data_IF_702299650411
#
_entry.id   IF_702299650411
#
_cell.length_a   1.000
_cell.length_b   1.000
_cell.length_c   1.000
_cell.angle_alpha   90.00
_cell.angle_beta   90.00
_cell.angle_gamma   90.00
#
_symmetry.space_group_name_H-M   'P 1'
#
loop_
_entity.id
_entity.type
_entity.pdbx_description
1 polymer ?
#
# COMPACT_ATOMS: atom_id res chain seq x y z
N UNK A 1 46.57 32.41 23.78
CA UNK A 1 46.99 31.97 22.77
C UNK A 1 45.83 30.50 23.31
N UNK A 2 44.90 30.23 21.81
CA UNK A 2 43.38 29.88 22.09
C UNK A 2 42.77 27.74 22.35
N UNK A 3 42.84 28.13 23.70
CA UNK A 3 41.99 26.82 24.08
C UNK A 3 40.77 25.94 23.18
N UNK A 4 40.46 27.24 22.07
CA UNK A 4 39.30 26.63 21.33
C UNK A 4 39.76 25.93 20.12
N UNK A 5 41.23 26.17 19.83
CA UNK A 5 41.78 25.45 18.84
C UNK A 5 42.21 23.93 18.37
N UNK A 6 42.61 23.29 19.98
CA UNK A 6 42.84 21.97 20.45
C UNK A 6 41.64 21.20 20.95
N UNK A 7 40.62 21.53 21.21
CA UNK A 7 38.93 20.84 20.38
C UNK A 7 38.75 20.54 19.53
N UNK A 8 38.64 21.52 18.71
CA UNK A 8 38.66 21.24 17.28
C UNK A 8 39.73 19.95 16.21
N UNK A 9 40.75 19.99 16.65
CA UNK A 9 41.65 19.03 16.36
C UNK A 9 41.08 17.45 16.95
N UNK A 10 40.56 17.43 17.86
CA UNK A 10 40.55 16.32 18.55
C UNK A 10 39.11 15.62 17.89
N UNK A 11 37.77 16.51 17.42
CA UNK A 11 36.84 16.05 16.54
C UNK A 11 37.18 15.64 15.28
N UNK A 12 37.85 14.39 14.98
CA UNK A 12 37.86 13.21 14.20
C UNK A 12 36.69 12.50 14.79
N UNK A 13 35.40 12.68 13.82
CA UNK A 13 34.53 11.65 13.56
C UNK A 13 34.50 10.32 13.70
N UNK A 14 34.68 9.64 14.76
CA UNK A 14 35.09 8.62 15.00
C UNK A 14 34.65 7.53 13.93
N UNK A 15 35.45 6.86 12.55
CA UNK A 15 35.08 6.13 11.49
C UNK A 15 34.08 5.25 11.77
N UNK A 16 33.66 4.74 12.73
CA UNK A 16 32.66 3.77 13.61
C UNK A 16 31.47 4.97 13.21
N UNK A 17 31.18 5.92 13.45
CA UNK A 17 29.91 6.94 13.08
C UNK A 17 29.51 6.95 11.62
N UNK A 18 30.21 7.34 10.99
CA UNK A 18 30.41 7.27 9.61
C UNK A 18 30.01 6.23 9.10
N UNK A 19 30.52 5.48 9.43
CA UNK A 19 30.02 3.83 8.77
C UNK A 19 28.49 3.37 9.31
N UNK A 20 27.87 3.64 10.49
CA UNK A 20 26.29 3.29 10.58
C UNK A 20 25.82 4.64 9.90
N UNK A 21 26.22 5.72 10.19
CA UNK A 21 25.32 6.54 9.00
C UNK A 21 25.27 6.36 7.50
N UNK A 22 26.31 5.77 7.18
CA UNK A 22 26.08 4.84 5.51
C UNK A 22 25.34 3.94 5.11
N UNK A 23 25.63 3.08 6.52
CA UNK A 23 24.42 2.12 6.69
C UNK A 23 23.31 2.33 6.86
N UNK A 24 22.48 3.04 7.86
CA UNK A 24 21.44 3.71 7.93
C UNK A 24 21.22 4.84 6.54
N UNK A 25 21.30 4.92 5.87
CA UNK A 25 21.68 6.12 4.57
C UNK A 25 20.87 4.39 3.45
N UNK A 26 22.04 3.79 3.47
CA UNK A 26 21.68 2.63 2.40
C UNK A 26 20.56 1.98 2.97
N UNK A 27 20.33 1.59 3.96
CA UNK A 27 18.71 0.89 4.37
C UNK A 27 17.41 1.86 4.01
N UNK A 28 17.66 3.43 3.95
CA UNK A 28 16.53 3.66 4.37
C UNK A 28 16.42 4.39 2.43
N UNK A 29 17.49 3.90 1.80
CA UNK A 29 17.43 4.42 0.51
C UNK A 29 16.88 3.28 -0.73
N UNK A 30 17.11 2.09 0.57
CA UNK A 30 16.43 0.43 0.22
C UNK A 30 14.97 0.70 0.32
N UNK A 31 14.41 1.10 1.55
CA UNK A 31 13.00 1.28 1.93
C UNK A 31 12.50 2.07 0.66
N UNK A 32 12.79 3.46 0.63
CA UNK A 32 12.35 4.12 -0.44
C UNK A 32 11.84 3.43 -2.11
N UNK A 33 12.92 2.71 -2.26
CA UNK A 33 12.77 1.71 -3.64
C UNK A 33 11.52 0.47 -3.18
N UNK A 34 11.64 0.39 -2.25
CA UNK A 34 10.57 -1.10 -1.99
C UNK A 34 9.01 -0.02 -1.88
N UNK A 35 9.09 1.29 -1.25
CA UNK A 35 8.26 2.29 -1.33
C UNK A 35 7.64 2.28 -2.67
N UNK A 36 8.27 2.91 -3.90
CA UNK A 36 8.14 3.03 -5.18
C UNK A 36 7.75 1.85 -6.22
N UNK A 37 8.26 0.64 -5.47
CA UNK A 37 7.92 -0.86 -6.41
C UNK A 37 6.47 -1.17 -5.82
N UNK A 38 6.00 -0.59 -4.62
CA UNK A 38 4.89 -1.08 -4.39
C UNK A 38 3.74 0.05 -4.91
N UNK A 39 4.11 0.92 -4.88
CA UNK A 39 3.29 2.50 -5.74
C UNK A 39 2.69 2.17 -6.94
N UNK A 40 4.40 1.58 -8.03
CA UNK A 40 4.14 1.27 -9.51
C UNK A 40 3.04 -0.22 -9.51
N UNK A 41 3.32 -0.95 -8.29
CA UNK A 41 2.26 -2.34 -8.44
C UNK A 41 0.74 -1.83 -8.24
N UNK A 42 0.85 -0.89 -7.28
CA UNK A 42 -0.85 -0.39 -6.99
C UNK A 42 -1.12 0.49 -8.15
N UNK A 43 -0.59 1.43 -9.13
CA UNK A 43 -0.89 2.03 -9.87
C UNK A 43 -1.26 0.74 -11.21
N UNK A 44 -0.15 -0.30 -11.42
CA UNK A 44 -1.20 -1.06 -12.43
C UNK A 44 -2.34 -1.72 -11.90
N UNK A 45 -2.18 -2.12 -10.87
CA UNK A 45 -3.88 -2.64 -10.34
C UNK A 45 -5.00 -1.59 -10.83
N UNK A 46 -5.02 -0.40 -10.50
CA UNK A 46 -5.94 0.72 -10.61
C UNK A 46 -6.10 0.40 -12.00
N UNK A 47 -5.35 0.58 -13.00
CA UNK A 47 -5.44 0.69 -14.57
C UNK A 47 -6.04 -1.00 -14.85
N UNK A 48 -5.65 -1.88 -14.05
CA UNK A 48 -6.28 -2.81 -14.82
C UNK A 48 -7.99 -3.19 -14.24
N UNK A 49 -7.77 -2.79 -12.51
CA UNK A 49 -9.22 -2.47 -11.88
C UNK A 49 -10.34 -1.67 -13.16
N UNK A 50 -9.89 -0.77 -13.37
CA UNK A 50 -10.79 0.35 -14.10
C UNK A 50 -11.30 -0.67 -15.67
N UNK A 51 -9.97 -1.03 -16.25
CA UNK A 51 -10.18 -1.64 -17.23
C UNK A 51 -11.29 -3.17 -16.99
N UNK A 52 -11.37 -3.61 -15.86
CA UNK A 52 -12.20 -5.02 -15.75
C UNK A 52 -13.57 -4.13 -15.63
N UNK A 53 -13.61 -2.99 -14.53
CA UNK A 53 -15.34 -2.41 -14.06
C UNK A 53 -15.35 -2.54 -14.80
N UNK A 54 -14.98 -1.68 -16.63
CA UNK A 54 -15.62 -1.44 -17.69
C UNK A 54 -16.36 -2.88 -18.17
N UNK A 55 -15.58 -3.74 -18.39
CA UNK A 55 -16.22 -4.96 -19.06
C UNK A 55 -17.44 -5.27 -18.35
N UNK A 56 -17.19 -5.94 -16.80
CA UNK A 56 -18.32 -6.41 -16.20
C UNK A 56 -19.16 -5.11 -16.33
N UNK A 57 -19.51 -4.05 -16.02
CA UNK A 57 -20.44 -3.05 -15.62
C UNK A 57 -21.47 -3.03 -17.13
N UNK A 58 -20.53 -2.81 -18.64
CA UNK A 58 -21.01 -2.88 -19.64
C UNK A 58 -21.58 -4.63 -19.77
N UNK A 59 -21.15 -5.60 -19.43
CA UNK A 59 -21.46 -6.91 -19.37
C UNK A 59 -22.71 -7.01 -18.61
N UNK A 60 -22.91 -6.38 -17.69
CA UNK A 60 -23.96 -6.74 -16.74
C UNK A 60 -25.72 -6.25 -17.41
N UNK A 61 -26.37 -7.05 -17.10
CA UNK A 61 -28.11 -6.87 -17.31
C UNK A 61 -28.91 -6.16 -16.47
N UNK A 62 -28.59 -4.97 -16.26
CA UNK A 62 -29.23 -4.02 -15.43
C UNK A 62 -30.44 -3.88 -15.18
N UNK A 63 -31.20 -3.78 -16.41
CA UNK A 63 -32.95 -3.95 -16.81
C UNK A 63 -33.16 -4.90 -16.25
N UNK A 64 -32.89 -6.30 -16.52
CA UNK A 64 -32.61 -7.54 -15.44
C UNK A 64 -32.79 -7.70 -14.07
N UNK A 65 -31.76 -7.09 -13.99
CA UNK A 65 -31.47 -6.78 -12.32
C UNK A 65 -32.61 -6.14 -11.41
N UNK A 66 -33.17 -4.98 -12.22
CA UNK A 66 -33.74 -4.20 -11.52
C UNK A 66 -35.50 -4.79 -11.69
N UNK A 67 -35.47 -5.54 -12.65
CA UNK A 67 -37.17 -6.30 -12.94
C UNK A 67 -37.59 -7.21 -11.37
N UNK A 68 -35.94 -7.32 -10.55
CA UNK A 68 -36.42 -8.40 -9.63
C UNK A 68 -36.62 -10.12 -9.56
N UNK A 69 -37.14 -10.71 -9.16
CA UNK A 69 -36.74 -12.27 -9.08
C UNK A 69 -37.75 -13.19 -9.73
N UNK A 70 -37.75 -13.78 -10.86
CA UNK A 70 -38.52 -14.67 -11.84
C UNK A 70 -39.53 -15.69 -10.89
N UNK A 71 -39.97 -15.47 -10.67
CA UNK A 71 -41.31 -16.42 -9.59
C UNK A 71 -42.09 -17.47 -10.95
N UNK A 72 -41.54 -17.66 -12.59
CA UNK A 72 -42.42 -18.42 -12.82
C UNK A 72 -42.34 -19.68 -12.43
N UNK A 73 -41.11 -19.98 -11.84
CA UNK A 73 -41.04 -21.46 -11.63
C UNK A 73 -39.55 -21.39 -10.96
N UNK A 74 -39.76 -22.99 -9.68
CA UNK A 74 -38.55 -22.75 -9.11
C UNK A 74 -37.25 -22.90 -9.38
N UNK A 75 -36.71 -23.04 -10.71
CA UNK A 75 -35.91 -23.29 -11.34
C UNK A 75 -35.22 -22.33 -12.11
N UNK A 76 -36.39 -21.35 -12.59
CA UNK A 76 -36.12 -20.01 -13.36
C UNK A 76 -35.86 -19.13 -11.81
N UNK A 77 -36.56 -19.21 -10.55
CA UNK A 77 -35.80 -18.66 -9.40
C UNK A 77 -34.69 -18.96 -9.18
N UNK A 78 -34.26 -20.36 -9.09
CA UNK A 78 -32.88 -20.92 -8.42
C UNK A 78 -31.76 -19.93 -9.62
N UNK A 79 -31.93 -19.80 -10.78
CA UNK A 79 -31.22 -19.27 -11.93
C UNK A 79 -31.41 -18.17 -11.50
N UNK A 80 -32.36 -17.03 -11.76
CA UNK A 80 -32.14 -15.62 -11.70
C UNK A 80 -31.69 -15.31 -10.35
N UNK A 81 -31.75 -15.75 -9.07
CA UNK A 81 -31.38 -15.69 -7.63
C UNK A 81 -29.85 -15.77 -8.05
N UNK A 82 -29.37 -17.46 -8.21
CA UNK A 82 -27.56 -17.31 -8.71
C UNK A 82 -27.17 -16.26 -9.19
N UNK A 83 -27.75 -15.49 -10.13
CA UNK A 83 -27.31 -15.03 -10.74
C UNK A 83 -26.95 -13.80 -10.78
N UNK A 84 -27.98 -13.27 -9.61
CA UNK A 84 -28.35 -11.56 -9.13
C UNK A 84 -27.01 -11.71 -7.85
N UNK A 85 -27.17 -12.76 -7.20
CA UNK A 85 -25.92 -12.82 -5.65
C UNK A 85 -24.53 -12.52 -6.30
N UNK A 86 -24.00 -13.69 -7.47
CA UNK A 86 -22.73 -13.82 -8.14
C UNK A 86 -22.12 -12.55 -8.77
N UNK A 87 -23.49 -11.67 -9.39
CA UNK A 87 -23.42 -10.50 -10.29
C UNK A 87 -23.15 -9.26 -9.24
N UNK A 88 -23.59 -9.07 -8.34
CA UNK A 88 -23.55 -8.46 -7.12
C UNK A 88 -22.49 -8.24 -6.08
N UNK A 89 -22.20 -9.58 -6.17
CA UNK A 89 -20.75 -10.01 -5.14
C UNK A 89 -19.75 -9.96 -5.91
N UNK A 90 -19.72 -9.97 -7.29
CA UNK A 90 -18.45 -9.91 -8.18
C UNK A 90 -18.30 -8.21 -8.20
N UNK A 91 -19.36 -7.48 -8.37
CA UNK A 91 -19.26 -6.09 -8.74
C UNK A 91 -18.74 -5.36 -7.09
N UNK A 92 -19.55 -5.78 -6.42
CA UNK A 92 -19.41 -4.81 -4.90
C UNK A 92 -17.96 -5.18 -4.60
N UNK A 93 -16.99 -6.44 -4.77
CA UNK A 93 -16.13 -6.51 -4.61
C UNK A 93 -14.61 -5.97 -5.39
N UNK A 94 -14.69 -6.17 -6.80
CA UNK A 94 -14.31 -5.39 -7.47
C UNK A 94 -14.33 -4.01 -7.22
N UNK A 95 -15.42 -3.39 -6.65
CA UNK A 95 -14.80 -2.03 -6.41
C UNK A 95 -14.43 -1.75 -5.01
N UNK A 96 -14.66 -2.68 -4.11
CA UNK A 96 -13.73 -2.39 -3.00
C UNK A 96 -12.55 -2.87 -2.92
N UNK A 97 -11.90 -4.23 -3.94
CA UNK A 97 -10.74 -3.78 -4.51
C UNK A 97 -9.75 -2.21 -4.68
N UNK A 98 -11.14 -2.06 -5.84
CA UNK A 98 -10.28 -0.39 -6.37
C UNK A 98 -10.28 0.76 -5.34
N UNK A 99 -11.29 0.73 -4.22
CA UNK A 99 -11.05 1.19 -3.14
C UNK A 99 -9.53 1.32 -2.15
N UNK A 100 -10.28 0.38 -2.09
CA UNK A 100 -8.72 -0.58 -1.01
C UNK A 100 -7.27 -0.07 -1.70
N UNK A 101 -7.01 -0.46 -3.06
CA UNK A 101 -6.11 0.31 -3.97
C UNK A 101 -5.64 1.91 -4.44
N UNK A 102 -7.26 2.32 -4.32
CA UNK A 102 -6.88 4.11 -4.41
C UNK A 102 -6.86 4.55 -2.85
N UNK A 103 -7.23 3.99 -1.44
CA UNK A 103 -6.65 4.37 -0.37
C UNK A 103 -5.02 3.76 -0.39
N UNK A 104 -4.51 3.01 -0.67
CA UNK A 104 -2.91 2.66 -0.81
C UNK A 104 -2.22 3.69 -1.60
N UNK A 105 -2.63 4.40 -2.75
CA UNK A 105 -2.22 5.35 -3.60
C UNK A 105 -2.56 6.24 -2.94
N UNK A 106 -3.55 6.92 -2.13
CA UNK A 106 -3.33 8.58 -1.05
C UNK A 106 -3.34 8.89 -0.42
N UNK A 107 -2.43 7.71 0.29
CA UNK A 107 -2.08 7.33 1.63
C UNK A 107 -0.60 8.53 1.24
N UNK A 108 -0.57 9.81 1.23
CA UNK A 108 0.98 9.94 0.79
C UNK A 108 2.16 9.55 1.43
N UNK A 109 3.47 10.12 0.92
CA UNK A 109 4.81 9.81 1.27
C UNK A 109 4.92 11.10 2.44
N UNK A 110 4.79 10.29 3.40
CA UNK A 110 4.73 11.24 4.58
C UNK A 110 6.19 11.23 4.82
N UNK A 111 7.25 10.50 4.43
CA UNK A 111 8.58 9.69 5.08
C UNK A 111 9.71 10.98 4.22
N UNK A 112 9.49 11.58 3.79
CA UNK A 112 10.82 12.22 3.67
C UNK A 112 11.10 12.74 5.17
N UNK A 113 12.73 12.33 5.41
CA UNK A 113 13.29 12.80 6.27
C UNK A 113 13.04 14.24 6.85
N UNK A 114 11.84 14.78 7.70
CA UNK A 114 11.94 15.97 7.81
C UNK A 114 13.54 16.64 8.66
N UNK A 115 14.45 16.78 8.19
CA UNK A 115 15.51 17.29 8.20
C UNK A 115 15.39 18.42 9.63
N UNK A 116 14.41 19.58 10.02
CA UNK A 116 13.94 19.85 10.87
C UNK A 116 13.82 18.94 12.03
N UNK A 117 13.75 17.64 12.07
CA UNK A 117 13.62 16.95 13.53
C UNK A 117 15.55 16.91 14.03
N UNK A 118 16.44 16.99 13.16
CA UNK A 118 17.63 16.95 13.45
C UNK A 118 18.23 18.38 14.03
N UNK A 119 17.31 19.83 13.67
CA UNK A 119 17.79 20.70 14.11
C UNK A 119 17.39 20.90 15.48
N UNK A 120 17.94 20.31 16.73
CA UNK A 120 17.49 20.79 17.98
C UNK A 120 18.69 21.35 18.77
N UNK A 121 18.62 22.24 18.93
CA UNK A 121 19.28 23.41 19.57
C UNK A 121 20.17 22.93 21.12
N UNK A 122 19.40 21.69 21.62
CA UNK A 122 19.59 20.84 22.68
C UNK A 122 21.33 19.95 22.01
N UNK A 123 20.57 19.25 20.65
CA UNK A 123 21.72 18.38 20.32
C UNK A 123 23.47 18.73 20.60
N UNK A 124 23.51 20.35 20.05
CA UNK A 124 24.77 21.25 19.96
C UNK A 124 25.34 21.79 21.41
N UNK A 125 24.66 20.89 22.40
CA UNK A 125 25.41 20.93 23.71
C UNK A 125 25.93 19.51 23.86
N UNK A 126 25.47 18.77 23.49
CA UNK A 126 26.35 17.36 24.07
C UNK A 126 27.31 16.86 23.05
N UNK A 127 28.43 16.00 23.75
CA UNK A 127 29.77 15.48 23.41
C UNK A 127 29.34 14.67 21.98
N UNK A 128 30.12 14.81 21.05
CA UNK A 128 29.52 14.31 19.32
C UNK A 128 29.57 13.03 19.32
N UNK A 129 30.04 12.13 20.52
CA UNK A 129 29.62 10.59 20.51
C UNK A 129 27.77 10.18 21.09
N UNK A 130 27.74 11.13 21.85
CA UNK A 130 26.28 11.08 22.41
C UNK A 130 25.38 11.95 21.51
N UNK A 131 26.09 12.72 20.72
CA UNK A 131 24.73 12.96 18.94
C UNK A 131 24.88 12.18 18.79
N UNK A 132 25.76 11.80 18.04
CA UNK A 132 26.00 10.64 17.03
C UNK A 132 25.20 9.10 17.62
N UNK A 133 25.02 8.83 18.62
CA UNK A 133 24.11 7.59 18.83
C UNK A 133 22.90 8.22 19.31
N UNK A 134 22.53 9.08 19.54
CA UNK A 134 21.13 9.47 19.71
C UNK A 134 20.56 9.81 17.74
N UNK A 135 21.37 10.07 17.08
CA UNK A 135 20.83 10.34 15.97
C UNK A 135 21.05 8.86 15.24
N UNK A 136 21.70 8.14 15.73
CA UNK A 136 21.59 6.74 15.08
C UNK A 136 20.35 5.89 15.60
N UNK A 137 19.71 6.42 17.13
CA UNK A 137 18.77 5.50 17.65
C UNK A 137 17.10 6.19 16.73
N UNK A 138 17.42 7.33 16.72
CA UNK A 138 16.07 8.03 15.82
C UNK A 138 16.09 7.23 14.60
N UNK A 139 17.21 7.60 14.04
CA UNK A 139 16.99 6.74 12.30
C UNK A 139 16.17 5.73 12.98
N UNK A 140 17.06 4.67 13.41
CA UNK A 140 16.63 3.40 13.70
C UNK A 140 15.20 3.57 13.83
N UNK A 141 14.68 4.30 15.15
CA UNK A 141 13.35 4.58 14.79
C UNK A 141 12.54 4.82 14.01
N UNK A 142 12.70 5.67 12.84
CA UNK A 142 12.35 6.29 11.76
C UNK A 142 12.10 4.74 10.69
N UNK A 143 13.49 4.34 10.66
CA UNK A 143 13.56 3.24 9.66
C UNK A 143 12.37 1.88 10.37
N UNK A 144 12.09 1.70 11.70
CA UNK A 144 11.35 0.67 11.84
C UNK A 144 9.70 0.90 12.08
N UNK A 145 9.58 2.29 12.25
CA UNK A 145 8.45 3.05 11.93
C UNK A 145 8.13 3.04 10.52
N UNK A 146 8.93 3.33 9.18
CA UNK A 146 8.55 3.19 8.13
C UNK A 146 8.41 1.31 7.48
N UNK A 147 9.24 0.55 7.99
CA UNK A 147 9.31 -0.90 8.10
C UNK A 147 7.65 -1.46 8.43
N UNK A 148 7.13 -1.20 9.54
CA UNK A 148 5.87 -1.53 9.60
C UNK A 148 4.86 -1.54 8.78
N UNK A 149 4.53 0.40 8.62
CA UNK A 149 4.09 1.23 8.18
C UNK A 149 3.81 0.24 6.47
N UNK A 150 5.09 -0.16 5.63
CA UNK A 150 5.27 -0.51 4.06
C UNK A 150 4.62 -2.54 4.72
N UNK A 151 4.91 -2.88 5.23
CA UNK A 151 4.48 -4.50 5.72
C UNK A 151 2.75 -4.55 5.59
N UNK A 152 2.20 -3.15 6.08
CA UNK A 152 1.10 -2.92 6.12
C UNK A 152 -0.07 -2.61 5.10
N UNK A 153 0.64 -1.65 4.47
CA UNK A 153 0.68 -1.16 2.88
C UNK A 153 0.59 -2.51 1.87
N UNK A 154 2.16 -3.40 2.41
CA UNK A 154 1.95 -4.91 1.20
C UNK A 154 0.65 -5.87 2.01
N UNK A 155 0.50 -6.16 2.70
CA UNK A 155 -0.61 -7.10 3.65
C UNK A 155 -2.25 -6.40 2.80
N UNK A 156 -2.49 -5.02 3.19
CA UNK A 156 -3.35 -4.74 2.43
C UNK A 156 -3.27 -4.64 0.74
N UNK A 157 -2.73 -4.60 0.29
CA UNK A 157 -2.44 -4.86 -1.09
C UNK A 157 -2.49 -6.19 -1.49
N UNK A 158 -2.12 -7.18 -0.41
CA UNK A 158 -2.10 -8.50 -1.19
C UNK A 158 -3.26 -8.86 -0.40
N UNK A 159 -4.34 -8.47 0.70
CA UNK A 159 -5.76 -8.55 1.03
C UNK A 159 -6.29 -7.93 -0.90
N UNK A 160 -6.42 -7.15 -1.16
CA UNK A 160 -7.60 -6.35 -2.44
C UNK A 160 -7.16 -7.55 -3.64
N UNK A 161 -5.65 -7.93 -3.88
CA UNK A 161 -5.05 -8.92 -5.03
C UNK A 161 -6.25 -10.80 -4.73
N UNK A 162 -6.13 -11.10 -3.50
CA UNK A 162 -7.28 -11.90 -3.28
C UNK A 162 -8.60 -11.72 -3.29
N UNK A 163 -8.89 -10.89 -2.47
CA UNK A 163 -10.14 -10.20 -3.06
C UNK A 163 -10.68 -9.86 -4.51
N UNK A 164 -9.82 -9.54 -5.11
CA UNK A 164 -10.19 -9.00 -6.37
C UNK A 164 -10.50 -10.54 -7.19
N UNK A 165 -9.19 -11.64 -7.05
CA UNK A 165 -8.98 -13.13 -7.39
C UNK A 165 -10.92 -13.64 -7.25
N UNK A 166 -11.38 -13.71 -6.11
CA UNK A 166 -12.71 -14.14 -5.91
C UNK A 166 -13.63 -13.45 -6.48
N UNK A 167 -13.81 -12.23 -6.77
CA UNK A 167 -14.77 -11.39 -7.30
C UNK A 167 -14.42 -12.14 -8.70
N UNK A 168 -13.93 -11.93 -9.70
CA UNK A 168 -13.26 -12.71 -10.81
C UNK A 168 -13.60 -13.86 -11.27
N UNK A 169 -13.49 -14.77 -10.01
CA UNK A 169 -14.21 -16.44 -10.02
C UNK A 169 -15.53 -16.08 -10.26
N UNK A 170 -16.18 -15.79 -9.60
CA UNK A 170 -17.51 -15.30 -9.03
C UNK A 170 -18.05 -14.42 -10.56
N UNK A 171 -17.30 -13.43 -11.27
CA UNK A 171 -17.83 -12.98 -12.67
C UNK A 171 -17.74 -14.21 -13.51
N UNK A 172 -16.57 -14.75 -13.38
CA UNK A 172 -16.68 -16.09 -14.87
C UNK A 172 -17.96 -16.82 -14.26
N UNK A 173 -17.85 -17.62 -12.90
CA UNK A 173 -19.17 -18.31 -12.61
C UNK A 173 -20.84 -18.00 -13.20
N UNK A 174 -20.74 -16.39 -13.25
CA UNK A 174 -21.73 -15.50 -13.64
C UNK A 174 -21.98 -15.70 -15.29
N UNK A 175 -20.87 -15.51 -15.70
CA UNK A 175 -20.71 -15.85 -17.43
C UNK A 175 -20.98 -17.20 -17.86
N UNK A 176 -20.81 -18.22 -17.33
CA UNK A 176 -21.38 -19.33 -17.34
C UNK A 176 -22.23 -20.20 -17.45
N UNK A 177 -22.98 -19.41 -16.03
CA UNK A 177 -24.49 -19.84 -16.11
C UNK A 177 -25.39 -18.83 -16.82
N UNK A 178 -25.07 -17.65 -17.59
CA UNK A 178 -25.82 -17.11 -18.60
C UNK A 178 -25.43 -17.83 -19.65
N UNK A 179 -24.40 -18.29 -20.23
CA UNK A 179 -24.34 -19.29 -21.71
C UNK A 179 -24.52 -20.67 -21.58
N UNK A 180 -24.42 -20.98 -20.62
CA UNK A 180 -24.71 -22.34 -20.57
C UNK A 180 -26.25 -23.12 -20.36
N UNK A 181 -26.94 -22.36 -18.88
CA UNK A 181 -27.98 -22.28 -18.57
C UNK A 181 -29.19 -21.30 -19.14
N UNK A 182 -29.10 -20.11 -19.98
CA UNK A 182 -30.03 -19.01 -20.94
C UNK A 182 -30.23 -19.57 -22.22
#
# INVERSE_FOLDING_TARGET
MNKYSEDLLQSTVEPSYLMVAFLCDTQYKRLIKIEDDIYTKVSILIAFMAALLIVVVNDMKWKEMFRGWDLSSLIAFIHTGLYQILSLASLLGMLLTTFIALKISVTKREHELDATRFNIPSLYKLPASEVAQKMIDDLCLVIDSFRKELDYKQAMYNGAVRLLTISTVLYVMKVVIENVLG
#
